data_IF_898903080764
#
_entry.id   IF_898903080764
#
_cell.length_a   1.000
_cell.length_b   1.000
_cell.length_c   1.000
_cell.angle_alpha   90.00
_cell.angle_beta   90.00
_cell.angle_gamma   90.00
#
_symmetry.space_group_name_H-M   'P 1'
#
loop_
_entity.id
_entity.type
_entity.pdbx_description
1 polymer ?
2 non-polymer ?
3 non-polymer ?
4 water ?
#
# COMPACT_ATOMS: atom_id res chain seq x y z
N UNK A 11 -13.59 1.29 -19.75
CA UNK A 11 -12.53 0.32 -19.46
C UNK A 11 -12.27 -0.56 -20.67
N UNK A 12 -11.00 -0.75 -21.02
CA UNK A 12 -10.67 -1.64 -22.13
C UNK A 12 -11.24 -3.03 -21.85
N UNK A 13 -12.03 -3.53 -22.78
CA UNK A 13 -12.55 -4.88 -22.72
C UNK A 13 -11.58 -5.79 -23.45
N UNK A 14 -11.12 -6.84 -22.78
CA UNK A 14 -10.12 -7.75 -23.31
C UNK A 14 -10.82 -9.04 -23.74
N UNK A 15 -10.50 -9.53 -24.94
CA UNK A 15 -11.09 -10.79 -25.38
C UNK A 15 -10.39 -11.95 -24.69
N UNK A 16 -11.15 -12.96 -24.24
CA UNK A 16 -10.53 -14.09 -23.50
C UNK A 16 -9.48 -14.85 -24.30
N UNK A 17 -9.52 -14.80 -25.63
CA UNK A 17 -8.49 -15.47 -26.42
C UNK A 17 -7.13 -14.84 -26.22
N UNK A 18 -7.08 -13.56 -25.85
CA UNK A 18 -5.81 -12.89 -25.61
C UNK A 18 -5.24 -13.13 -24.22
N UNK A 19 -5.94 -13.89 -23.37
CA UNK A 19 -5.57 -14.10 -21.99
C UNK A 19 -5.25 -15.58 -21.77
N UNK A 20 -4.21 -15.86 -20.99
CA UNK A 20 -3.84 -17.23 -20.65
C UNK A 20 -3.48 -17.27 -19.17
N UNK A 21 -4.30 -17.96 -18.37
CA UNK A 21 -3.97 -18.24 -16.98
C UNK A 21 -2.93 -19.35 -16.94
N UNK A 22 -1.91 -19.17 -16.10
CA UNK A 22 -0.79 -20.09 -16.01
C UNK A 22 -0.59 -20.71 -14.64
N UNK A 23 -0.93 -20.01 -13.55
CA UNK A 23 -0.73 -20.53 -12.21
C UNK A 23 -1.56 -19.72 -11.23
N UNK A 24 -2.24 -20.42 -10.31
CA UNK A 24 -2.90 -19.76 -9.19
C UNK A 24 -1.85 -19.15 -8.27
N UNK A 25 -2.02 -17.88 -7.92
CA UNK A 25 -1.09 -17.23 -7.01
C UNK A 25 -1.78 -16.63 -5.80
N UNK A 26 -3.08 -16.85 -5.61
CA UNK A 26 -3.78 -16.20 -4.52
C UNK A 26 -5.24 -16.59 -4.46
N UNK A 27 -5.83 -16.34 -3.28
CA UNK A 27 -7.23 -16.65 -3.01
C UNK A 27 -8.16 -15.47 -3.26
N UNK A 28 -7.75 -14.27 -2.84
CA UNK A 28 -8.39 -13.05 -3.29
C UNK A 28 -9.79 -12.75 -2.79
N UNK A 29 -10.20 -11.49 -2.93
CA UNK A 29 -11.50 -11.05 -2.43
C UNK A 29 -12.65 -11.67 -3.22
N UNK A 30 -12.42 -12.06 -4.47
CA UNK A 30 -13.49 -12.42 -5.39
C UNK A 30 -13.38 -13.83 -5.95
N UNK A 31 -12.48 -14.64 -5.44
CA UNK A 31 -12.10 -15.87 -6.09
C UNK A 31 -10.64 -15.81 -6.51
N UNK A 32 -10.23 -16.83 -7.24
CA UNK A 32 -8.80 -17.05 -7.42
C UNK A 32 -8.12 -15.89 -8.13
N UNK A 33 -6.80 -15.79 -7.91
CA UNK A 33 -5.95 -14.84 -8.60
C UNK A 33 -4.83 -15.64 -9.25
N UNK A 34 -4.55 -15.35 -10.52
CA UNK A 34 -3.54 -16.06 -11.30
C UNK A 34 -2.48 -15.11 -11.79
N UNK A 35 -1.30 -15.65 -12.03
CA UNK A 35 -0.39 -15.04 -12.98
C UNK A 35 -0.68 -15.62 -14.35
N UNK A 36 -0.46 -14.83 -15.38
CA UNK A 36 -0.69 -15.31 -16.72
C UNK A 36 -0.04 -14.39 -17.75
N UNK A 37 -0.45 -14.59 -19.00
CA UNK A 37 0.11 -13.87 -20.12
C UNK A 37 -1.00 -13.20 -20.91
N UNK A 38 -0.65 -12.04 -21.47
CA UNK A 38 -1.57 -11.21 -22.22
C UNK A 38 -0.90 -10.76 -23.49
N UNK A 39 -1.57 -10.97 -24.63
CA UNK A 39 -1.21 -10.39 -25.94
C UNK A 39 0.18 -9.74 -26.06
N UNK A 46 3.93 -11.09 -25.74
CA UNK A 46 3.16 -11.37 -24.53
C UNK A 46 3.70 -10.56 -23.35
N UNK A 47 2.80 -10.03 -22.54
CA UNK A 47 3.14 -9.35 -21.29
C UNK A 47 2.60 -10.18 -20.14
N UNK A 48 3.37 -10.43 -19.09
CA UNK A 48 2.83 -11.18 -17.96
C UNK A 48 1.86 -10.30 -17.20
N UNK A 49 0.83 -10.93 -16.65
CA UNK A 49 -0.22 -10.21 -15.94
C UNK A 49 -0.64 -10.99 -14.71
N UNK A 50 -1.33 -10.30 -13.82
CA UNK A 50 -2.14 -10.92 -12.78
C UNK A 50 -3.60 -10.87 -13.22
N UNK A 51 -4.34 -11.93 -12.90
CA UNK A 51 -5.70 -12.08 -13.37
C UNK A 51 -6.58 -12.40 -12.16
N UNK A 52 -7.47 -11.47 -11.81
CA UNK A 52 -8.42 -11.66 -10.72
C UNK A 52 -9.78 -12.02 -11.31
N UNK A 53 -10.37 -13.10 -10.80
CA UNK A 53 -11.63 -13.62 -11.31
C UNK A 53 -12.75 -13.48 -10.29
N UNK A 54 -13.97 -13.43 -10.81
CA UNK A 54 -15.20 -13.38 -10.04
C UNK A 54 -15.99 -14.63 -10.38
N UNK A 55 -15.97 -15.60 -9.48
CA UNK A 55 -16.52 -16.91 -9.80
C UNK A 55 -18.06 -16.86 -9.88
N UNK A 56 -18.62 -17.92 -10.46
CA UNK A 56 -20.02 -17.93 -10.84
C UNK A 56 -20.95 -17.90 -9.62
N UNK A 57 -22.16 -17.43 -9.83
CA UNK A 57 -23.06 -17.22 -8.72
C UNK A 57 -22.77 -15.98 -7.90
N UNK A 58 -21.88 -15.11 -8.37
CA UNK A 58 -21.60 -13.87 -7.66
C UNK A 58 -22.87 -13.02 -7.52
N UNK A 59 -22.90 -12.24 -6.45
CA UNK A 59 -24.05 -11.41 -6.10
C UNK A 59 -23.97 -10.05 -6.80
N UNK A 60 -25.08 -9.31 -6.72
CA UNK A 60 -25.13 -7.97 -7.28
C UNK A 60 -24.08 -7.07 -6.64
N UNK A 61 -23.99 -7.12 -5.33
CA UNK A 61 -23.02 -6.38 -4.56
C UNK A 61 -21.60 -6.73 -4.99
N UNK A 62 -21.34 -8.03 -5.13
CA UNK A 62 -20.03 -8.49 -5.56
C UNK A 62 -19.69 -7.97 -6.95
N UNK A 63 -20.67 -7.98 -7.86
CA UNK A 63 -20.44 -7.48 -9.21
C UNK A 63 -20.17 -5.99 -9.19
N UNK A 64 -20.89 -5.24 -8.36
CA UNK A 64 -20.69 -3.80 -8.28
C UNK A 64 -19.33 -3.48 -7.68
N UNK A 65 -18.90 -4.25 -6.68
CA UNK A 65 -17.57 -4.03 -6.11
C UNK A 65 -16.47 -4.43 -7.10
N UNK A 66 -16.59 -5.63 -7.68
CA UNK A 66 -15.58 -6.13 -8.61
C UNK A 66 -15.36 -5.17 -9.77
N UNK A 67 -16.44 -4.88 -10.52
CA UNK A 67 -16.32 -4.00 -11.67
C UNK A 67 -16.20 -2.54 -11.25
N UNK A 68 -16.68 -2.20 -10.07
CA UNK A 68 -16.45 -0.86 -9.56
C UNK A 68 -14.98 -0.63 -9.28
N UNK A 69 -14.33 -1.59 -8.62
CA UNK A 69 -12.89 -1.52 -8.42
C UNK A 69 -12.16 -1.34 -9.74
N UNK A 70 -12.45 -2.19 -10.72
CA UNK A 70 -11.81 -2.08 -12.03
C UNK A 70 -12.08 -0.73 -12.66
N UNK A 71 -13.30 -0.22 -12.49
CA UNK A 71 -13.64 1.07 -13.08
C UNK A 71 -12.78 2.21 -12.57
N UNK A 72 -12.42 2.17 -11.29
CA UNK A 72 -11.60 3.27 -10.78
C UNK A 72 -10.14 3.08 -11.18
N UNK A 73 -9.66 1.86 -11.17
CA UNK A 73 -8.31 1.60 -11.53
C UNK A 73 -8.01 1.94 -12.97
N UNK A 74 -8.91 1.63 -13.90
CA UNK A 74 -8.68 1.95 -15.30
C UNK A 74 -8.57 3.44 -15.53
N UNK A 75 -9.36 4.22 -14.80
CA UNK A 75 -9.32 5.67 -14.96
C UNK A 75 -8.02 6.25 -14.40
N UNK A 76 -7.54 5.70 -13.27
CA UNK A 76 -6.32 6.19 -12.66
C UNK A 76 -5.10 6.01 -13.56
N UNK A 77 -4.19 6.96 -13.50
CA UNK A 77 -2.99 6.91 -14.32
C UNK A 77 -1.85 7.53 -13.51
N UNK A 78 -1.25 6.71 -12.64
CA UNK A 78 -0.14 7.17 -11.83
C UNK A 78 0.90 6.07 -11.67
N UNK A 79 2.18 6.45 -11.75
CA UNK A 79 3.29 5.53 -11.69
C UNK A 79 3.24 4.61 -10.47
N UNK A 80 2.70 5.08 -9.34
CA UNK A 80 2.70 4.33 -8.10
C UNK A 80 1.33 3.76 -7.74
N UNK A 81 0.46 3.60 -8.73
CA UNK A 81 -0.81 2.89 -8.62
C UNK A 81 -0.76 1.73 -9.62
N UNK A 82 -1.24 0.56 -9.20
CA UNK A 82 -1.19 -0.61 -10.07
C UNK A 82 -1.87 -0.31 -11.40
N UNK A 83 -1.24 -0.66 -12.47
CA UNK A 83 -1.80 -0.47 -13.76
C UNK A 83 -2.87 -1.55 -14.08
N UNK A 84 -4.02 -1.12 -14.55
CA UNK A 84 -5.05 -2.02 -15.04
C UNK A 84 -4.87 -2.18 -16.56
N UNK A 85 -4.72 -3.42 -17.03
CA UNK A 85 -4.63 -3.65 -18.46
C UNK A 85 -6.02 -3.70 -19.11
N UNK A 86 -7.03 -4.09 -18.37
CA UNK A 86 -8.38 -4.20 -18.91
C UNK A 86 -9.16 -5.24 -18.13
N UNK A 87 -10.44 -5.37 -18.52
CA UNK A 87 -11.36 -6.30 -17.87
C UNK A 87 -11.95 -7.24 -18.90
N UNK A 88 -12.38 -8.41 -18.41
CA UNK A 88 -13.26 -9.29 -19.16
C UNK A 88 -14.58 -9.28 -18.41
N UNK A 89 -15.59 -8.64 -19.01
CA UNK A 89 -16.92 -8.56 -18.43
C UNK A 89 -17.97 -9.24 -19.28
N UNK A 90 -17.76 -9.33 -20.60
CA UNK A 90 -18.74 -9.96 -21.48
C UNK A 90 -18.81 -11.46 -21.25
N UNK A 91 -17.70 -12.07 -20.86
CA UNK A 91 -17.62 -13.51 -20.68
C UNK A 91 -17.43 -13.85 -19.19
N UNK A 92 -17.76 -15.09 -18.86
CA UNK A 92 -17.74 -15.54 -17.47
C UNK A 92 -16.81 -16.74 -17.33
N UNK A 93 -16.04 -16.79 -16.24
CA UNK A 93 -16.03 -15.81 -15.13
C UNK A 93 -15.40 -14.45 -15.52
N UNK A 94 -15.91 -13.37 -14.93
CA UNK A 94 -15.35 -12.04 -15.18
C UNK A 94 -13.93 -11.95 -14.63
N UNK A 95 -13.13 -11.09 -15.26
CA UNK A 95 -11.70 -11.03 -14.96
C UNK A 95 -11.23 -9.59 -14.91
N UNK A 96 -10.37 -9.30 -13.92
CA UNK A 96 -9.65 -8.04 -13.81
C UNK A 96 -8.19 -8.36 -14.13
N UNK A 97 -7.63 -7.71 -15.15
CA UNK A 97 -6.28 -8.02 -15.64
C UNK A 97 -5.36 -6.83 -15.34
N UNK A 98 -4.38 -7.04 -14.47
CA UNK A 98 -3.47 -5.98 -14.06
C UNK A 98 -2.04 -6.34 -14.45
N UNK A 99 -1.17 -5.34 -14.43
CA UNK A 99 0.26 -5.60 -14.63
C UNK A 99 0.75 -6.56 -13.56
N UNK A 100 1.65 -7.45 -13.96
CA UNK A 100 2.22 -8.38 -13.02
C UNK A 100 3.36 -7.70 -12.29
N UNK A 101 3.42 -7.89 -10.99
CA UNK A 101 4.41 -7.22 -10.14
C UNK A 101 5.39 -8.29 -9.65
N UNK A 102 6.62 -8.23 -10.17
CA UNK A 102 7.51 -9.38 -10.15
C UNK A 102 7.93 -9.75 -8.73
N UNK A 103 8.02 -8.78 -7.83
CA UNK A 103 8.52 -9.05 -6.49
C UNK A 103 7.42 -9.21 -5.43
N UNK A 104 6.15 -9.13 -5.82
CA UNK A 104 5.07 -9.48 -4.90
C UNK A 104 4.78 -8.40 -3.87
N UNK A 105 4.19 -8.83 -2.75
CA UNK A 105 3.79 -7.91 -1.70
C UNK A 105 5.00 -7.36 -0.95
N UNK A 106 4.93 -6.07 -0.61
CA UNK A 106 6.07 -5.39 0.02
C UNK A 106 6.44 -6.00 1.38
N UNK A 107 5.45 -6.31 2.24
CA UNK A 107 5.78 -6.85 3.56
C UNK A 107 6.58 -8.15 3.44
N UNK A 108 6.13 -9.07 2.58
CA UNK A 108 6.82 -10.33 2.39
C UNK A 108 8.18 -10.13 1.73
N UNK A 109 8.23 -9.25 0.73
CA UNK A 109 9.48 -8.87 0.08
C UNK A 109 10.54 -8.44 1.09
N UNK A 110 10.21 -7.47 1.95
CA UNK A 110 11.19 -6.95 2.90
C UNK A 110 11.66 -8.03 3.88
N UNK A 111 10.74 -8.87 4.36
CA UNK A 111 11.08 -9.89 5.33
C UNK A 111 12.01 -10.95 4.76
N UNK A 112 12.04 -11.12 3.44
CA UNK A 112 12.93 -12.06 2.78
C UNK A 112 14.24 -11.41 2.32
N UNK A 113 14.39 -10.11 2.52
CA UNK A 113 15.55 -9.35 2.03
C UNK A 113 16.13 -8.51 3.14
N UNK A 114 16.06 -8.98 4.39
CA UNK A 114 16.48 -8.21 5.53
C UNK A 114 17.88 -7.64 5.32
N UNK A 115 17.99 -6.32 5.39
CA UNK A 115 19.28 -5.65 5.33
C UNK A 115 19.91 -5.51 3.96
N UNK A 116 19.23 -5.88 2.88
CA UNK A 116 19.87 -5.92 1.57
C UNK A 116 19.83 -4.59 0.81
N UNK A 117 19.06 -3.60 1.27
CA UNK A 117 18.96 -2.33 0.55
C UNK A 117 19.67 -1.24 1.31
N UNK A 118 20.04 -0.18 0.58
CA UNK A 118 20.58 1.01 1.21
C UNK A 118 19.44 1.89 1.74
N UNK A 119 19.80 2.79 2.66
CA UNK A 119 18.79 3.69 3.20
C UNK A 119 18.22 4.57 2.09
N UNK A 120 19.02 4.91 1.09
CA UNK A 120 18.50 5.69 -0.02
C UNK A 120 17.44 4.90 -0.79
N UNK A 121 17.69 3.60 -1.04
CA UNK A 121 16.70 2.78 -1.73
C UNK A 121 15.41 2.65 -0.91
N UNK A 122 15.53 2.44 0.41
CA UNK A 122 14.35 2.35 1.26
C UNK A 122 13.51 3.62 1.20
N UNK A 123 14.16 4.78 1.25
CA UNK A 123 13.46 6.06 1.21
C UNK A 123 12.85 6.31 -0.18
N UNK A 124 13.51 5.84 -1.24
CA UNK A 124 12.90 5.91 -2.55
C UNK A 124 11.62 5.10 -2.65
N UNK A 125 11.58 3.92 -2.02
CA UNK A 125 10.36 3.14 -2.02
C UNK A 125 9.24 3.88 -1.31
N UNK A 126 9.56 4.49 -0.17
CA UNK A 126 8.56 5.25 0.57
C UNK A 126 8.07 6.46 -0.22
N UNK A 127 8.96 7.13 -0.96
CA UNK A 127 8.56 8.26 -1.80
C UNK A 127 7.52 7.84 -2.82
N UNK A 128 7.76 6.72 -3.50
CA UNK A 128 6.78 6.23 -4.45
C UNK A 128 5.42 5.95 -3.82
N UNK A 129 5.42 5.32 -2.64
CA UNK A 129 4.14 5.04 -1.96
C UNK A 129 3.44 6.34 -1.61
N UNK A 130 4.21 7.32 -1.12
CA UNK A 130 3.65 8.62 -0.77
C UNK A 130 3.06 9.32 -1.99
N UNK A 131 3.74 9.26 -3.13
CA UNK A 131 3.23 9.84 -4.37
C UNK A 131 1.93 9.16 -4.81
N UNK A 132 1.92 7.84 -4.78
CA UNK A 132 0.75 7.07 -5.17
C UNK A 132 -0.42 7.38 -4.26
N UNK A 133 -0.14 7.48 -2.97
CA UNK A 133 -1.16 7.77 -1.98
C UNK A 133 -1.70 9.18 -2.20
N UNK A 134 -0.81 10.09 -2.57
CA UNK A 134 -1.18 11.47 -2.81
C UNK A 134 -2.17 11.54 -3.97
N UNK A 135 -1.90 10.79 -5.02
CA UNK A 135 -2.77 10.75 -6.19
C UNK A 135 -4.16 10.29 -5.79
N UNK A 136 -4.22 9.31 -4.90
CA UNK A 136 -5.49 8.78 -4.41
C UNK A 136 -6.23 9.83 -3.57
N UNK A 137 -5.51 10.49 -2.66
CA UNK A 137 -6.15 11.49 -1.82
C UNK A 137 -6.69 12.67 -2.65
N UNK A 138 -5.91 13.13 -3.64
CA UNK A 138 -6.37 14.22 -4.51
C UNK A 138 -7.58 13.81 -5.34
N UNK A 139 -7.63 12.55 -5.76
CA UNK A 139 -8.77 12.03 -6.50
C UNK A 139 -9.98 11.73 -5.60
N UNK A 140 -9.86 12.00 -4.30
CA UNK A 140 -10.92 11.88 -3.29
C UNK A 140 -11.22 10.43 -2.90
N UNK A 141 -10.20 9.57 -2.83
CA UNK A 141 -10.35 8.21 -2.32
C UNK A 141 -9.58 8.07 -1.01
N UNK A 142 -10.24 7.47 -0.02
CA UNK A 142 -9.64 7.07 1.24
C UNK A 142 -9.38 5.57 1.18
N UNK A 143 -8.14 5.17 1.45
CA UNK A 143 -7.78 3.77 1.28
C UNK A 143 -8.31 2.91 2.43
N UNK A 144 -8.02 3.31 3.68
CA UNK A 144 -8.46 2.66 4.92
C UNK A 144 -7.66 1.43 5.30
N UNK A 145 -6.94 0.82 4.36
CA UNK A 145 -6.21 -0.43 4.55
C UNK A 145 -4.78 -0.29 4.05
N UNK A 146 -4.20 0.90 4.21
CA UNK A 146 -2.84 1.15 3.77
C UNK A 146 -1.88 0.40 4.69
N UNK A 147 -1.23 -0.62 4.14
CA UNK A 147 -0.28 -1.46 4.87
C UNK A 147 0.68 -2.04 3.85
N UNK A 148 1.87 -2.43 4.33
CA UNK A 148 2.86 -2.97 3.41
C UNK A 148 2.33 -4.19 2.67
N UNK A 149 1.43 -4.97 3.29
CA UNK A 149 0.85 -6.13 2.61
C UNK A 149 -0.04 -5.73 1.44
N UNK A 150 -0.44 -4.47 1.35
CA UNK A 150 -1.26 -4.00 0.24
C UNK A 150 -0.46 -3.18 -0.78
N UNK A 151 0.87 -3.15 -0.66
CA UNK A 151 1.74 -2.52 -1.66
C UNK A 151 2.45 -3.63 -2.43
N UNK A 152 2.56 -3.49 -3.75
CA UNK A 152 3.32 -4.45 -4.56
C UNK A 152 4.60 -3.81 -5.08
N UNK A 153 5.58 -4.67 -5.44
CA UNK A 153 6.91 -4.22 -5.79
C UNK A 153 7.32 -4.87 -7.12
N UNK A 154 7.90 -4.08 -8.02
CA UNK A 154 8.29 -4.64 -9.31
C UNK A 154 9.82 -4.75 -9.37
N UNK A 155 10.31 -5.24 -10.51
CA UNK A 155 11.74 -5.47 -10.69
C UNK A 155 12.53 -4.20 -10.87
N UNK A 156 11.89 -3.02 -10.88
CA UNK A 156 12.59 -1.75 -10.75
C UNK A 156 12.55 -1.21 -9.32
N UNK A 157 12.09 -2.00 -8.35
CA UNK A 157 11.96 -1.59 -6.96
C UNK A 157 10.91 -0.48 -6.79
N UNK A 158 10.00 -0.32 -7.76
CA UNK A 158 8.91 0.64 -7.65
C UNK A 158 7.75 0.01 -6.89
N UNK A 159 7.25 0.73 -5.87
CA UNK A 159 6.13 0.31 -5.05
C UNK A 159 4.84 0.97 -5.55
N UNK A 160 3.80 0.16 -5.73
CA UNK A 160 2.53 0.66 -6.24
C UNK A 160 1.42 0.25 -5.29
N UNK A 161 0.53 1.19 -4.98
CA UNK A 161 -0.62 0.89 -4.14
C UNK A 161 -1.57 -0.03 -4.89
N UNK A 162 -2.05 -1.05 -4.22
CA UNK A 162 -3.15 -1.87 -4.72
C UNK A 162 -4.21 -2.00 -3.62
N UNK A 163 -5.04 -3.03 -3.74
CA UNK A 163 -6.03 -3.45 -2.77
C UNK A 163 -7.16 -2.50 -2.88
N UNK A 164 -6.89 -1.28 -2.51
CA UNK A 164 -7.83 -0.19 -2.56
C UNK A 164 -8.53 -0.01 -1.25
N UNK A 165 -8.20 -0.92 -0.38
CA UNK A 165 -8.67 -0.90 0.93
C UNK A 165 -10.08 -1.29 0.96
N UNK A 166 -10.65 -0.87 2.05
CA UNK A 166 -12.03 -1.17 2.36
C UNK A 166 -12.90 -0.04 1.86
N UNK A 167 -14.14 -0.39 1.52
CA UNK A 167 -15.11 0.60 1.06
C UNK A 167 -15.76 1.28 2.26
N UNK A 185 -10.75 -3.98 9.31
CA UNK A 185 -10.10 -2.88 10.02
C UNK A 185 -8.81 -3.31 10.71
N UNK A 186 -7.68 -3.14 10.03
CA UNK A 186 -6.39 -3.54 10.63
C UNK A 186 -5.98 -2.62 11.77
N UNK A 187 -6.17 -3.08 13.01
CA UNK A 187 -6.05 -2.21 14.19
C UNK A 187 -4.69 -1.53 14.23
N UNK A 188 -3.63 -2.30 13.99
CA UNK A 188 -2.26 -1.81 14.17
C UNK A 188 -1.86 -0.74 13.15
N UNK A 189 -2.64 -0.58 12.08
CA UNK A 189 -2.35 0.40 11.05
C UNK A 189 -3.33 1.55 11.06
N UNK A 190 -4.33 1.52 11.95
CA UNK A 190 -5.47 2.42 11.84
C UNK A 190 -5.32 3.60 12.79
N UNK A 191 -5.72 4.77 12.32
CA UNK A 191 -5.59 5.97 13.11
C UNK A 191 -6.54 5.94 14.31
N UNK A 192 -6.19 6.62 15.40
CA UNK A 192 -7.05 6.64 16.60
C UNK A 192 -8.47 7.07 16.33
N UNK A 193 -8.68 8.15 15.57
CA UNK A 193 -10.04 8.62 15.30
C UNK A 193 -10.84 7.62 14.47
N UNK A 194 -10.16 6.79 13.67
CA UNK A 194 -10.88 5.79 12.87
C UNK A 194 -11.26 4.58 13.72
N UNK A 195 -10.36 4.16 14.63
CA UNK A 195 -10.69 3.12 15.59
C UNK A 195 -11.84 3.57 16.49
N UNK A 196 -11.74 4.80 16.98
CA UNK A 196 -12.61 5.22 18.06
C UNK A 196 -13.99 5.63 17.56
N UNK A 197 -14.08 6.34 16.43
CA UNK A 197 -15.41 6.71 15.98
C UNK A 197 -15.58 6.65 14.46
N UNK A 198 -14.77 5.83 13.78
CA UNK A 198 -14.98 5.47 12.37
C UNK A 198 -14.80 6.66 11.43
N UNK A 199 -14.01 7.65 11.83
CA UNK A 199 -13.69 8.75 10.95
C UNK A 199 -12.47 8.35 10.11
N UNK A 200 -12.73 7.87 8.91
CA UNK A 200 -11.66 7.55 7.95
C UNK A 200 -11.56 8.70 6.95
N UNK A 201 -10.37 9.31 6.86
CA UNK A 201 -10.10 10.39 5.92
C UNK A 201 -8.70 10.20 5.35
N UNK A 202 -8.28 11.10 4.45
CA UNK A 202 -6.91 11.00 3.97
C UNK A 202 -5.91 11.23 5.10
N UNK A 203 -6.31 11.89 6.19
CA UNK A 203 -5.42 12.08 7.34
C UNK A 203 -5.26 10.79 8.14
N UNK A 204 -6.28 9.93 8.20
CA UNK A 204 -6.04 8.63 8.82
C UNK A 204 -5.21 7.72 7.92
N UNK A 205 -5.29 7.89 6.60
CA UNK A 205 -4.34 7.22 5.70
C UNK A 205 -2.91 7.68 5.97
N UNK A 206 -2.72 8.98 6.28
CA UNK A 206 -1.38 9.48 6.62
C UNK A 206 -0.83 8.78 7.85
N UNK A 207 -1.68 8.56 8.86
CA UNK A 207 -1.28 7.73 9.99
C UNK A 207 -0.82 6.35 9.53
N UNK A 208 -1.63 5.67 8.71
CA UNK A 208 -1.24 4.35 8.21
C UNK A 208 0.07 4.40 7.45
N UNK A 209 0.29 5.49 6.69
CA UNK A 209 1.54 5.62 5.93
C UNK A 209 2.74 5.69 6.86
N UNK A 210 2.58 6.36 8.00
CA UNK A 210 3.64 6.35 9.00
C UNK A 210 3.98 4.94 9.46
N UNK A 211 2.94 4.10 9.67
CA UNK A 211 3.19 2.70 9.99
C UNK A 211 3.94 2.02 8.86
N UNK A 212 3.53 2.25 7.61
CA UNK A 212 4.24 1.66 6.47
C UNK A 212 5.71 2.08 6.44
N UNK A 213 5.98 3.37 6.68
CA UNK A 213 7.36 3.82 6.83
C UNK A 213 8.09 2.95 7.84
N UNK A 214 7.46 2.68 8.98
CA UNK A 214 8.11 1.90 10.01
C UNK A 214 8.31 0.44 9.56
N UNK A 215 7.32 -0.13 8.85
CA UNK A 215 7.46 -1.47 8.28
C UNK A 215 8.65 -1.55 7.31
N UNK A 216 8.83 -0.53 6.47
CA UNK A 216 9.92 -0.56 5.49
C UNK A 216 11.27 -0.39 6.17
N UNK A 217 11.39 0.56 7.07
CA UNK A 217 12.62 0.82 7.78
C UNK A 217 13.07 -0.34 8.67
N UNK A 218 12.16 -1.16 9.13
CA UNK A 218 12.48 -2.33 9.93
C UNK A 218 12.54 -3.61 9.12
N UNK A 219 12.32 -3.53 7.81
CA UNK A 219 12.29 -4.70 6.93
C UNK A 219 11.15 -5.66 7.30
N UNK A 220 9.97 -5.10 7.56
CA UNK A 220 8.80 -5.94 7.77
C UNK A 220 8.57 -6.43 9.19
N UNK A 221 9.06 -5.73 10.21
CA UNK A 221 8.64 -6.04 11.57
C UNK A 221 7.15 -5.80 11.74
N UNK A 222 6.54 -6.59 12.63
CA UNK A 222 5.14 -6.42 12.99
C UNK A 222 4.98 -5.26 13.96
N UNK A 223 4.13 -4.28 13.65
CA UNK A 223 3.93 -3.14 14.56
C UNK A 223 3.42 -3.58 15.93
N UNK A 224 4.07 -3.07 16.98
CA UNK A 224 3.64 -3.25 18.38
C UNK A 224 3.70 -4.73 18.78
N UNK A 225 4.79 -5.38 18.41
CA UNK A 225 4.85 -6.81 18.03
C UNK A 225 3.88 -7.93 18.62
N UNK A 226 3.78 -8.41 19.85
CA UNK A 226 4.01 -7.86 21.14
C UNK A 226 2.53 -7.72 21.73
N UNK A 227 2.03 -6.51 21.81
CA UNK A 227 0.78 -6.02 22.37
C UNK A 227 -0.42 -6.68 21.72
N UNK A 228 -1.48 -6.85 22.50
CA UNK A 228 -2.76 -7.25 21.95
C UNK A 228 -3.39 -6.09 21.21
N UNK A 229 -4.39 -6.41 20.39
CA UNK A 229 -5.14 -5.35 19.71
C UNK A 229 -5.69 -4.35 20.70
N UNK A 230 -6.24 -4.81 21.82
CA UNK A 230 -6.78 -3.88 22.79
C UNK A 230 -5.67 -3.04 23.42
N UNK A 231 -4.51 -3.64 23.68
CA UNK A 231 -3.42 -2.89 24.28
C UNK A 231 -2.85 -1.84 23.31
N UNK A 232 -2.82 -2.14 22.01
CA UNK A 232 -2.40 -1.14 21.03
C UNK A 232 -3.32 0.07 21.09
N UNK A 233 -4.64 -0.17 21.04
CA UNK A 233 -5.57 0.95 21.07
C UNK A 233 -5.40 1.77 22.33
N UNK A 234 -5.25 1.10 23.48
CA UNK A 234 -5.02 1.79 24.73
C UNK A 234 -3.68 2.54 24.72
N UNK A 235 -2.64 1.92 24.17
CA UNK A 235 -1.33 2.56 24.14
C UNK A 235 -1.33 3.79 23.25
N UNK A 236 -1.89 3.69 22.04
CA UNK A 236 -1.94 4.82 21.13
C UNK A 236 -2.63 6.01 21.79
N UNK A 237 -3.75 5.77 22.47
CA UNK A 237 -4.47 6.88 23.06
C UNK A 237 -3.74 7.49 24.24
N UNK A 238 -2.88 6.72 24.91
CA UNK A 238 -2.01 7.24 25.95
C UNK A 238 -0.75 7.92 25.39
N UNK A 239 -0.62 8.06 24.08
CA UNK A 239 0.52 8.73 23.49
C UNK A 239 1.72 7.86 23.18
N UNK A 240 1.64 6.55 23.42
CA UNK A 240 2.73 5.65 23.08
C UNK A 240 2.83 5.50 21.57
N UNK A 241 4.06 5.27 21.08
CA UNK A 241 4.30 5.16 19.65
C UNK A 241 5.38 4.13 19.37
N UNK A 242 5.47 3.72 18.10
CA UNK A 242 6.47 2.73 17.69
C UNK A 242 7.88 3.31 17.86
N UNK A 243 8.86 2.48 18.22
CA UNK A 243 10.19 2.99 18.55
C UNK A 243 11.05 3.15 17.31
N UNK A 244 12.23 3.72 17.52
CA UNK A 244 13.13 4.01 16.40
C UNK A 244 13.67 2.71 15.80
N UNK A 245 13.51 2.50 14.49
CA UNK A 245 14.17 1.34 13.85
C UNK A 245 15.68 1.51 13.82
N UNK A 246 16.36 0.37 13.67
CA UNK A 246 17.80 0.35 13.45
C UNK A 246 18.12 1.04 12.14
N UNK A 247 19.23 1.77 12.11
CA UNK A 247 19.72 2.40 10.88
C UNK A 247 18.65 3.28 10.23
N UNK A 248 17.97 4.09 11.04
CA UNK A 248 16.92 4.94 10.52
C UNK A 248 17.32 6.40 10.60
N UNK A 249 17.28 7.15 9.48
CA UNK A 249 17.64 8.58 9.55
C UNK A 249 16.74 9.34 10.51
N UNK A 250 17.34 10.33 11.20
CA UNK A 250 16.56 11.21 12.06
C UNK A 250 15.35 11.79 11.33
N UNK A 251 15.57 12.30 10.11
CA UNK A 251 14.48 12.93 9.37
C UNK A 251 13.34 11.97 9.10
N UNK A 252 13.68 10.69 8.87
CA UNK A 252 12.67 9.69 8.57
C UNK A 252 11.87 9.33 9.83
N UNK A 253 12.56 9.16 10.97
CA UNK A 253 11.83 8.90 12.21
C UNK A 253 10.99 10.12 12.61
N UNK A 254 11.54 11.33 12.42
CA UNK A 254 10.76 12.53 12.73
C UNK A 254 9.50 12.61 11.87
N UNK A 255 9.61 12.30 10.59
CA UNK A 255 8.45 12.37 9.71
C UNK A 255 7.39 11.34 10.12
N UNK A 256 7.77 10.10 10.41
CA UNK A 256 6.74 9.14 10.81
C UNK A 256 6.12 9.53 12.14
N UNK A 257 6.88 10.17 13.03
CA UNK A 257 6.31 10.64 14.29
C UNK A 257 5.28 11.74 14.06
N UNK A 258 5.50 12.60 13.06
CA UNK A 258 4.50 13.60 12.68
C UNK A 258 3.26 12.96 12.06
N UNK A 259 3.43 11.89 11.28
CA UNK A 259 2.26 11.17 10.79
C UNK A 259 1.40 10.61 11.93
N UNK A 260 2.00 10.40 13.10
CA UNK A 260 1.31 9.81 14.23
C UNK A 260 0.87 10.84 15.26
N UNK A 261 0.69 12.09 14.83
CA UNK A 261 0.10 13.10 15.72
C UNK A 261 -1.32 12.68 16.09
N UNK A 262 -1.62 12.70 17.39
CA UNK A 262 -2.96 12.35 17.84
C UNK A 262 -4.01 13.19 17.14
N UNK A 263 -3.74 14.47 16.96
CA UNK A 263 -4.68 15.39 16.35
C UNK A 263 -4.50 15.36 14.83
N UNK A 264 -5.57 14.98 14.13
CA UNK A 264 -5.59 14.89 12.66
C UNK A 264 -4.96 16.10 12.01
N UNK A 265 -5.36 17.29 12.45
CA UNK A 265 -4.96 18.50 11.74
C UNK A 265 -3.47 18.77 11.87
N UNK A 266 -2.79 18.15 12.82
CA UNK A 266 -1.34 18.32 12.94
C UNK A 266 -0.55 17.32 12.10
N UNK A 267 -1.21 16.36 11.48
CA UNK A 267 -0.46 15.48 10.61
C UNK A 267 -0.12 16.18 9.30
N UNK A 268 1.03 15.87 8.69
CA UNK A 268 1.33 16.38 7.36
C UNK A 268 0.38 15.82 6.31
N UNK A 269 0.22 16.57 5.22
CA UNK A 269 -0.48 16.04 4.06
C UNK A 269 0.46 15.14 3.27
N UNK A 270 -0.13 14.35 2.38
CA UNK A 270 0.70 13.55 1.49
C UNK A 270 1.57 14.43 0.61
N UNK A 271 1.06 15.60 0.19
CA UNK A 271 1.89 16.55 -0.55
C UNK A 271 3.12 16.96 0.26
N UNK A 272 2.94 17.30 1.54
CA UNK A 272 4.08 17.62 2.39
C UNK A 272 5.05 16.43 2.46
N UNK A 273 4.51 15.22 2.60
CA UNK A 273 5.35 14.03 2.76
C UNK A 273 6.22 13.82 1.54
N UNK A 274 5.60 13.80 0.35
CA UNK A 274 6.34 13.62 -0.90
C UNK A 274 7.43 14.68 -1.01
N UNK A 275 7.09 15.94 -0.70
CA UNK A 275 8.05 17.03 -0.83
C UNK A 275 9.26 16.81 0.06
N UNK A 276 9.02 16.47 1.34
CA UNK A 276 10.12 16.23 2.27
C UNK A 276 10.98 15.06 1.80
N UNK A 277 10.34 13.95 1.43
CA UNK A 277 11.11 12.80 0.98
C UNK A 277 11.92 13.13 -0.27
N UNK A 278 11.36 13.98 -1.16
CA UNK A 278 12.11 14.43 -2.33
C UNK A 278 13.37 15.21 -1.95
N UNK A 279 13.26 16.12 -0.97
CA UNK A 279 14.44 16.87 -0.54
C UNK A 279 15.49 15.94 0.06
N UNK A 280 15.05 14.97 0.86
CA UNK A 280 15.99 14.03 1.44
C UNK A 280 16.69 13.22 0.34
N UNK A 281 15.95 12.81 -0.69
CA UNK A 281 16.53 11.98 -1.74
C UNK A 281 17.51 12.78 -2.59
N UNK A 282 17.25 14.08 -2.78
CA UNK A 282 18.12 14.91 -3.59
C UNK A 282 19.38 15.33 -2.86
N UNK A 283 19.37 15.32 -1.53
CA UNK A 283 20.55 15.60 -0.72
C UNK A 283 20.83 14.38 0.13
N UNK A 284 21.38 13.30 -0.46
CA UNK A 284 21.39 12.01 0.23
C UNK A 284 22.26 11.98 1.47
N UNK A 285 23.19 12.91 1.66
CA UNK A 285 23.94 12.93 2.89
C UNK A 285 23.05 13.22 4.10
N UNK A 286 21.88 13.84 3.88
CA UNK A 286 20.94 14.09 4.97
C UNK A 286 20.46 12.80 5.60
N UNK A 287 20.46 11.72 4.82
CA UNK A 287 20.04 10.42 5.31
C UNK A 287 21.11 9.74 6.14
N UNK A 288 22.33 10.28 6.16
CA UNK A 288 23.41 9.68 6.93
C UNK A 288 23.32 9.99 8.41
N UNK A 289 22.59 11.04 8.79
CA UNK A 289 22.34 11.32 10.20
C UNK A 289 21.22 10.41 10.71
N UNK A 290 21.58 9.47 11.59
CA UNK A 290 20.67 8.42 12.05
C UNK A 290 20.08 8.77 13.41
N UNK A 291 18.79 8.51 13.58
CA UNK A 291 18.20 8.58 14.90
C UNK A 291 18.79 7.48 15.78
N UNK A 292 19.00 7.80 17.06
CA UNK A 292 19.52 6.81 18.00
C UNK A 292 18.58 5.63 18.11
N UNK A 293 19.14 4.43 18.12
CA UNK A 293 18.40 3.18 18.24
C UNK A 293 18.58 2.59 19.62
N UNK A 294 17.51 2.03 20.17
CA UNK A 294 17.59 1.34 21.47
C UNK A 294 16.64 0.16 21.59
X LIG B 1 -2.23 -8.29 -8.35
X LIG B 1 -3.00 -8.54 -5.93
X LIG B 1 -4.62 -7.11 -4.75
X LIG B 1 -4.12 -6.35 -2.50
X LIG B 1 -2.92 -7.02 -2.53
X LIG B 1 -2.57 -7.75 -3.67
X LIG B 1 -2.70 -9.90 -5.79
X LIG B 1 -3.34 -11.93 -4.65
X LIG B 1 -2.31 -12.61 -5.29
X LIG B 1 6.37 -14.81 -5.23
X LIG B 1 5.46 -14.06 -4.78
X LIG B 1 5.23 -14.03 -3.56
X LIG B 1 4.75 -13.24 -5.65
X LIG B 1 5.32 -12.78 -6.83
X LIG B 1 4.61 -11.93 -7.67
X LIG B 1 3.31 -11.53 -7.37
X LIG B 1 2.70 -10.71 -8.26
X LIG B 1 1.45 -10.19 -8.18
X LIG B 1 1.19 -9.19 -9.03
X LIG B 1 -0.05 -8.54 -9.08
X LIG B 1 -1.04 -9.00 -8.21
X LIG B 1 -2.75 -7.82 -7.03
X LIG B 1 -3.41 -7.82 -4.79
X LIG B 1 -5.50 -7.11 -5.82
X LIG B 1 -4.96 -6.40 -3.61
X LIG B 1 -1.35 -8.43 -3.66
X LIG B 1 -3.53 -10.56 -4.89
X LIG B 1 -4.38 -12.80 -3.53
X LIG B 1 -1.47 -11.95 -6.18
X LIG B 1 -1.67 -10.60 -6.44
X LIG B 1 -0.76 -10.06 -7.35
X LIG B 1 0.46 -10.64 -7.37
X LIG B 1 2.73 -12.00 -6.19
X LIG B 1 3.45 -12.84 -5.32
X LIG C 1 -19.45 -13.31 -29.45
X LIG C 1 -18.64 -14.40 -28.98
X LIG C 1 -20.28 -13.77 -30.64
X LIG C 1 -19.78 -15.02 -31.12
#
# INVERSE_FOLDING_TARGET
>A
GDPNQAVLKFTTEIHPSCVTRQKVIGAGEFGEVYKGMLKTSSGKKEVPVAIKTLKAGYTEKQRVDFLGEAGIMGQFSHHNIIRLEGVISKYKPMMIITEYMENGALDKFLREKDGEFSVLQLVGMLRGIAAGMKYLANMNYVHRDLAARNILVNSNLVCKVSDFGLSRVLEDDPEATYTTSGGKIPIRWTAPEAISYRKFTSASDVWSFGIVMWEVMTYGERPYWELSNHEVMKAINDGFRLPTPMDCPSAIYQLMMQCWQQERARRPKFADIVSILDKLIRAPDSLKTLADFDPRVSIRLPSTSG
>B hetero
1 ZZL C13 C15 C17 C20 C21 C22 C24 C26 C28 O01 C02 O03 C04 C05 C06 C07 N08 C09 N10 C11 C12 N14 C16 F18 C19 F23 C25 CL1 C29 C30 C31 N32 C33 C34
>C hetero
1 EDO C1 O1 C2 O2
#
